data_IF_831146364284
#
_entry.id   IF_831146364284
#
_cell.length_a   1.000
_cell.length_b   1.000
_cell.length_c   1.000
_cell.angle_alpha   90.00
_cell.angle_beta   90.00
_cell.angle_gamma   90.00
#
_symmetry.space_group_name_H-M   'P 1'
#
loop_
_entity.id
_entity.type
_entity.pdbx_description
1 polymer ?
#
# COMPACT_ATOMS: atom_id res chain seq x y z
N UNK A 1 9.94 -29.15 91.28
CA UNK A 1 9.16 -27.96 90.22
C UNK A 1 9.42 -28.07 89.05
N UNK A 2 8.53 -28.95 88.48
CA UNK A 2 8.39 -29.19 86.75
C UNK A 2 8.02 -28.23 85.91
N UNK A 3 8.67 -27.28 85.73
CA UNK A 3 8.88 -26.09 84.25
C UNK A 3 7.91 -26.73 83.05
N UNK A 4 6.87 -25.83 83.31
CA UNK A 4 5.93 -26.47 82.11
C UNK A 4 6.34 -25.69 80.67
N UNK A 5 7.40 -27.04 79.44
CA UNK A 5 7.56 -25.84 78.25
C UNK A 5 6.30 -25.37 77.45
N UNK A 6 6.13 -24.52 77.37
CA UNK A 6 5.34 -24.02 76.12
C UNK A 6 5.55 -24.13 74.88
N UNK A 7 5.20 -24.67 74.01
CA UNK A 7 5.47 -24.82 73.00
C UNK A 7 4.80 -23.14 71.97
N UNK A 8 5.53 -23.07 70.87
CA UNK A 8 5.11 -21.73 70.38
C UNK A 8 4.76 -22.43 69.20
N UNK A 9 3.18 -21.62 68.97
CA UNK A 9 2.40 -21.74 68.05
C UNK A 9 2.54 -21.99 66.51
N UNK A 10 2.78 -22.75 65.76
CA UNK A 10 3.35 -22.46 64.69
C UNK A 10 2.19 -21.77 63.82
N UNK A 11 2.47 -20.62 63.11
CA UNK A 11 1.55 -20.10 62.32
C UNK A 11 0.99 -21.43 61.21
N UNK A 12 -0.28 -21.08 60.99
CA UNK A 12 -1.07 -21.37 59.67
C UNK A 12 -0.77 -21.08 58.60
N UNK A 13 -0.03 -21.74 57.55
CA UNK A 13 -0.12 -21.13 56.59
C UNK A 13 -1.58 -20.86 55.44
N UNK A 14 -1.58 -19.98 55.35
CA UNK A 14 -3.05 -19.65 54.64
C UNK A 14 -3.05 -20.33 53.04
N UNK A 15 -4.05 -21.25 53.33
CA UNK A 15 -4.33 -22.60 52.31
C UNK A 15 -4.56 -21.54 51.00
N UNK A 16 -4.16 -21.03 49.83
CA UNK A 16 -4.18 -20.92 48.93
C UNK A 16 -5.14 -21.39 48.22
N UNK A 17 -6.45 -21.13 47.94
CA UNK A 17 -7.55 -22.06 47.44
C UNK A 17 -7.38 -21.95 45.79
N UNK A 18 -6.37 -22.62 45.39
CA UNK A 18 -6.19 -23.15 43.52
C UNK A 18 -7.95 -23.72 43.24
N UNK A 19 -8.23 -22.62 42.91
CA UNK A 19 -9.60 -22.74 41.75
C UNK A 19 -9.38 -23.54 40.47
N UNK A 20 -9.37 -24.86 40.35
CA UNK A 20 -9.51 -25.35 39.07
C UNK A 20 -10.29 -24.63 37.91
N UNK A 21 -9.69 -24.74 36.70
CA UNK A 21 -10.81 -24.01 35.48
C UNK A 21 -12.01 -25.08 35.44
N UNK A 22 -12.98 -24.77 35.07
CA UNK A 22 -14.00 -25.91 35.01
C UNK A 22 -13.94 -26.23 33.64
N UNK A 23 -14.52 -27.05 33.33
CA UNK A 23 -14.73 -27.62 31.92
C UNK A 23 -15.56 -27.07 31.24
N UNK A 24 -16.53 -26.05 31.16
CA UNK A 24 -17.40 -24.87 30.30
C UNK A 24 -17.23 -24.10 30.38
N UNK A 25 -15.82 -22.91 31.18
CA UNK A 25 -14.87 -22.29 30.72
C UNK A 25 -13.44 -22.60 30.47
N UNK A 26 -13.61 -23.99 29.98
CA UNK A 26 -12.25 -24.12 28.52
C UNK A 26 -13.14 -24.33 27.58
N UNK A 27 -14.03 -24.87 27.54
CA UNK A 27 -15.25 -24.67 26.31
C UNK A 27 -15.47 -23.60 25.72
N UNK A 28 -15.68 -22.68 26.34
CA UNK A 28 -16.26 -21.02 26.42
C UNK A 28 -14.61 -20.72 25.67
N UNK A 29 -13.86 -20.93 26.13
CA UNK A 29 -12.72 -19.98 25.90
C UNK A 29 -11.90 -20.56 24.14
N UNK A 30 -12.32 -21.79 23.89
CA UNK A 30 -11.63 -22.05 22.95
C UNK A 30 -12.92 -21.95 21.53
N UNK A 31 -14.31 -21.55 22.14
CA UNK A 31 -15.16 -21.34 21.19
C UNK A 31 -14.43 -19.58 20.97
N UNK A 32 -14.43 -18.51 21.59
CA UNK A 32 -14.19 -17.71 21.38
C UNK A 32 -12.79 -17.09 20.85
N UNK A 33 -12.20 -18.53 20.92
CA UNK A 33 -10.65 -18.50 20.86
C UNK A 33 -10.52 -18.95 18.99
N UNK A 34 -10.86 -19.83 18.87
CA UNK A 34 -11.83 -20.59 17.08
C UNK A 34 -12.03 -18.82 16.28
N UNK A 35 -13.33 -18.48 17.26
CA UNK A 35 -14.11 -17.23 16.28
C UNK A 35 -12.92 -16.08 15.95
N UNK A 36 -12.21 -15.75 17.47
CA UNK A 36 -10.85 -14.63 17.13
C UNK A 36 -9.77 -15.41 15.71
N UNK A 37 -9.94 -16.05 15.82
CA UNK A 37 -9.27 -16.36 14.71
C UNK A 37 -9.25 -16.76 13.35
N UNK A 38 -10.46 -16.75 13.07
CA UNK A 38 -11.57 -16.68 11.92
C UNK A 38 -11.49 -15.06 11.66
N UNK A 39 -11.45 -14.49 12.12
CA UNK A 39 -11.51 -13.02 12.24
C UNK A 39 -10.23 -12.27 11.93
N UNK A 40 -9.31 -12.53 12.55
CA UNK A 40 -7.69 -12.37 12.21
C UNK A 40 -7.14 -13.11 10.49
N UNK A 41 -7.61 -13.87 9.89
CA UNK A 41 -7.54 -14.65 8.72
C UNK A 41 -8.01 -13.57 7.42
N UNK A 42 -9.21 -12.94 8.05
CA UNK A 42 -10.06 -12.86 7.29
C UNK A 42 -9.30 -11.32 6.80
N UNK A 43 -8.78 -10.41 7.79
CA UNK A 43 -8.23 -9.16 7.72
C UNK A 43 -6.61 -9.47 7.26
N UNK A 44 -5.72 -10.66 7.70
CA UNK A 44 -4.66 -10.72 6.68
C UNK A 44 -4.85 -10.67 5.34
N UNK A 45 -5.79 -11.40 4.48
CA UNK A 45 -6.36 -11.69 2.93
C UNK A 45 -6.48 -10.32 2.44
N UNK A 46 -7.16 -9.41 3.53
CA UNK A 46 -7.34 -7.97 2.77
C UNK A 46 -6.42 -7.31 2.70
N UNK A 47 -5.79 -6.99 3.97
CA UNK A 47 -4.19 -6.62 4.24
C UNK A 47 -2.95 -6.65 2.97
N UNK A 48 -3.01 -7.93 2.19
CA UNK A 48 -2.31 -8.41 1.68
C UNK A 48 -2.52 -7.96 0.13
N UNK A 49 -3.96 -7.93 -0.33
CA UNK A 49 -4.21 -7.39 -1.59
C UNK A 49 -3.98 -5.68 -1.54
N UNK A 50 -4.40 -5.31 -0.93
CA UNK A 50 -4.17 -3.70 -0.87
C UNK A 50 -2.61 -3.42 -0.97
N UNK A 51 -1.59 -4.35 -0.26
CA UNK A 51 -0.62 -3.74 -0.48
C UNK A 51 0.02 -4.01 -2.04
N UNK A 52 -0.07 -5.22 -2.52
CA UNK A 52 0.01 -5.70 -3.78
C UNK A 52 -0.07 -4.46 -4.83
N UNK A 53 -1.52 -4.50 -4.62
CA UNK A 53 -2.14 -2.90 -5.26
C UNK A 53 -1.51 -1.77 -5.20
N UNK A 54 -1.15 -1.21 -4.27
CA UNK A 54 -0.22 -0.48 -3.64
C UNK A 54 1.15 -0.24 -4.77
N UNK A 55 1.38 -1.33 -4.48
CA UNK A 55 2.84 -1.80 -5.03
C UNK A 55 3.35 -1.64 -6.50
N UNK A 56 1.95 -1.97 -7.40
CA UNK A 56 0.96 -1.96 -8.96
C UNK A 56 1.18 0.03 -9.09
N UNK A 57 0.57 0.11 -8.25
CA UNK A 57 0.18 1.71 -8.51
C UNK A 57 1.54 2.43 -8.27
N UNK A 58 2.49 1.99 -7.10
CA UNK A 58 3.78 2.90 -7.41
C UNK A 58 4.81 2.88 -8.49
N UNK A 59 4.74 1.55 -8.80
CA UNK A 59 5.57 1.07 -10.30
C UNK A 59 5.34 1.99 -11.11
N UNK A 60 3.70 1.82 -11.65
CA UNK A 60 3.45 2.60 -12.89
C UNK A 60 3.03 4.25 -12.89
N UNK A 61 3.34 4.86 -11.50
CA UNK A 61 3.22 6.08 -10.99
C UNK A 61 4.96 6.49 -11.14
N UNK A 62 6.26 5.95 -11.03
CA UNK A 62 7.49 5.76 -10.75
C UNK A 62 7.83 5.65 -12.19
N UNK A 63 7.37 4.92 -12.89
CA UNK A 63 7.60 5.14 -14.26
C UNK A 63 6.81 5.89 -15.44
N UNK A 64 5.80 6.57 -15.10
CA UNK A 64 5.38 7.69 -15.58
C UNK A 64 6.06 8.92 -15.18
N UNK A 65 6.49 8.92 -13.88
CA UNK A 65 7.45 10.24 -13.50
C UNK A 65 9.07 10.02 -14.29
N UNK A 66 9.50 9.13 -14.87
CA UNK A 66 10.48 8.85 -15.19
C UNK A 66 10.69 9.77 -16.70
N UNK A 67 9.87 8.49 -17.31
CA UNK A 67 9.20 9.12 -18.42
C UNK A 67 9.10 10.66 -18.81
N UNK A 68 8.39 11.21 -18.00
CA UNK A 68 8.53 12.99 -17.57
C UNK A 68 9.48 13.51 -17.74
N UNK A 69 10.15 13.16 -16.70
CA UNK A 69 11.73 13.70 -16.79
C UNK A 69 12.41 13.58 -18.00
N UNK A 70 12.10 12.08 -18.61
CA UNK A 70 13.09 12.33 -19.37
C UNK A 70 12.37 13.00 -20.92
N UNK A 71 11.12 13.31 -20.66
CA UNK A 71 10.74 14.50 -21.66
C UNK A 71 10.63 15.70 -21.57
N UNK A 72 10.97 16.22 -20.64
CA UNK A 72 11.70 17.50 -19.98
C UNK A 72 13.03 17.86 -19.90
N UNK A 73 14.05 16.65 -19.97
CA UNK A 73 15.11 17.06 -20.43
C UNK A 73 15.68 17.30 -22.19
N UNK A 74 14.64 16.30 -22.75
CA UNK A 74 14.51 16.25 -24.62
C UNK A 74 13.70 17.77 -24.93
N UNK A 75 13.20 18.38 -24.24
CA UNK A 75 12.98 19.70 -24.62
C UNK A 75 11.64 20.11 -25.25
N UNK A 76 11.21 21.15 -25.49
CA UNK A 76 10.08 21.18 -26.24
C UNK A 76 10.58 21.66 -27.62
N UNK A 77 11.79 21.35 -28.10
CA UNK A 77 12.76 21.28 -29.26
C UNK A 77 12.06 20.32 -30.32
N UNK A 78 11.39 19.04 -30.02
CA UNK A 78 11.06 18.26 -30.96
C UNK A 78 9.74 17.53 -29.85
N UNK A 79 8.61 18.39 -29.84
CA UNK A 79 7.32 17.35 -28.95
C UNK A 79 6.96 16.42 -29.92
N UNK A 80 6.99 15.41 -29.74
CA UNK A 80 7.06 13.81 -30.54
C UNK A 80 5.89 13.24 -29.10
N UNK A 81 4.27 13.37 -29.97
CA UNK A 81 3.97 12.07 -29.53
C UNK A 81 4.38 10.97 -29.34
N UNK A 82 3.97 9.68 -28.42
CA UNK A 82 4.29 9.20 -28.45
C UNK A 82 3.67 8.00 -27.02
N UNK A 83 4.67 6.54 -27.02
CA UNK A 83 4.30 5.58 -26.11
C UNK A 83 5.37 4.68 -25.69
N UNK A 84 5.65 4.37 -24.57
CA UNK A 84 6.31 3.48 -23.61
C UNK A 84 5.69 2.30 -23.43
N UNK A 85 6.01 1.14 -22.59
CA UNK A 85 5.23 0.22 -22.50
C UNK A 85 6.59 -0.68 -21.42
N UNK A 86 6.07 -0.79 -19.96
CA UNK A 86 7.12 -1.63 -18.94
C UNK A 86 6.62 -3.32 -19.10
N UNK A 87 7.41 -3.81 -19.30
CA UNK A 87 7.18 -5.19 -19.57
C UNK A 87 7.88 -6.25 -18.53
N UNK A 88 6.88 -7.43 -17.73
CA UNK A 88 7.87 -8.29 -16.80
C UNK A 88 8.00 -9.36 -17.30
N UNK A 89 9.26 -9.92 -17.56
CA UNK A 89 8.81 -11.02 -18.57
C UNK A 89 8.74 -10.64 -20.29
N UNK A 90 7.41 -11.56 -20.78
CA UNK A 90 7.11 -11.03 -22.00
C UNK A 90 5.68 -10.91 -22.08
N UNK A 91 5.24 -10.20 -20.69
CA UNK A 91 4.06 -9.53 -19.84
C UNK A 91 3.84 -8.27 -20.26
N UNK A 92 3.56 -7.44 -20.43
CA UNK A 92 3.37 -6.02 -20.64
C UNK A 92 2.07 -5.77 -19.68
N UNK A 93 2.89 -5.14 -18.17
CA UNK A 93 1.92 -4.63 -17.43
C UNK A 93 1.64 -3.26 -17.56
N UNK A 94 2.48 -2.12 -17.66
CA UNK A 94 2.27 -0.78 -18.13
C UNK A 94 2.07 -0.65 -19.31
N UNK A 95 1.50 0.16 -20.04
CA UNK A 95 1.85 1.15 -21.16
C UNK A 95 1.47 2.95 -20.44
N UNK A 96 2.27 3.43 -21.34
CA UNK A 96 1.82 4.99 -21.10
C UNK A 96 2.21 5.32 -22.86
N UNK A 97 0.95 6.12 -22.60
CA UNK A 97 1.26 7.06 -24.05
C UNK A 97 1.10 8.54 -23.20
N UNK A 98 2.12 9.62 -24.22
CA UNK A 98 1.86 10.89 -24.13
C UNK A 98 0.94 11.75 -25.77
N UNK A 99 0.77 13.02 -25.28
CA UNK A 99 0.38 13.95 -26.23
C UNK A 99 0.76 15.31 -26.10
N UNK A 100 1.33 15.80 -26.48
CA UNK A 100 2.12 16.96 -26.55
C UNK A 100 0.92 18.21 -27.32
N UNK A 101 0.20 19.10 -26.44
CA UNK A 101 -0.23 19.95 -27.23
C UNK A 101 0.42 21.58 -27.31
N UNK A 102 0.29 22.32 -27.97
CA UNK A 102 0.68 23.85 -27.49
C UNK A 102 0.19 24.42 -27.12
N UNK A 103 0.16 25.26 -26.32
CA UNK A 103 -0.69 26.41 -25.42
C UNK A 103 0.46 27.72 -25.93
N UNK A 104 -0.06 28.56 -26.62
CA UNK A 104 -0.10 29.67 -26.73
C UNK A 104 -0.23 31.05 -25.73
N UNK A 105 0.95 31.78 -25.17
CA UNK A 105 0.74 32.38 -23.97
C UNK A 105 -0.72 33.14 -23.88
N UNK A 106 -1.44 33.15 -22.79
CA UNK A 106 -2.76 34.15 -22.48
C UNK A 106 -2.50 35.18 -23.10
N UNK A 107 -1.24 35.96 -22.43
CA UNK A 107 -1.21 37.27 -22.97
C UNK A 107 -0.67 38.06 -24.27
N UNK A 108 0.05 36.93 -24.63
CA UNK A 108 1.13 36.72 -26.31
C UNK A 108 1.87 37.22 -26.05
N UNK A 109 2.47 37.73 -25.17
CA UNK A 109 3.78 38.07 -24.40
C UNK A 109 4.39 36.59 -23.51
N UNK A 110 5.54 36.26 -23.57
CA UNK A 110 6.01 35.30 -22.54
C UNK A 110 6.47 33.89 -23.41
N UNK A 111 7.17 32.85 -22.79
CA UNK A 111 7.36 31.88 -23.46
C UNK A 111 6.41 30.74 -23.78
N UNK A 112 6.32 29.98 -24.97
CA UNK A 112 5.26 29.72 -25.17
C UNK A 112 5.59 28.01 -24.23
N UNK A 113 4.10 27.89 -23.61
CA UNK A 113 4.13 26.71 -22.99
C UNK A 113 3.76 25.38 -23.61
N UNK A 114 3.70 24.21 -23.35
CA UNK A 114 3.48 22.75 -23.89
C UNK A 114 2.26 22.47 -22.42
N UNK A 115 1.28 22.07 -23.32
CA UNK A 115 0.73 20.69 -22.49
C UNK A 115 1.29 19.63 -22.53
N UNK A 116 1.29 18.83 -21.90
CA UNK A 116 1.57 16.89 -21.91
C UNK A 116 0.59 16.33 -21.32
N UNK A 117 -0.23 15.56 -21.90
CA UNK A 117 -1.32 14.74 -21.28
C UNK A 117 -0.35 13.10 -21.14
N UNK A 118 -0.77 12.83 -20.52
CA UNK A 118 0.00 11.51 -19.96
C UNK A 118 -1.22 10.50 -19.49
N UNK A 119 -1.32 9.53 -20.62
CA UNK A 119 -2.52 8.36 -20.19
C UNK A 119 -1.45 7.15 -19.83
N UNK A 120 -1.21 6.53 -18.23
CA UNK A 120 -1.05 5.27 -18.13
C UNK A 120 -2.41 4.44 -17.62
N UNK A 121 -1.94 3.67 -18.75
CA UNK A 121 -2.62 2.29 -18.49
C UNK A 121 -1.87 0.96 -17.79
N UNK A 122 -2.63 0.29 -16.63
CA UNK A 122 -1.57 -0.46 -15.89
C UNK A 122 -2.96 -1.80 -15.85
N UNK A 123 -2.64 -2.97 -15.76
CA UNK A 123 -2.89 -4.35 -15.95
C UNK A 123 -2.83 -4.67 -14.55
N UNK A 124 -4.58 -4.75 -14.54
CA UNK A 124 -5.05 -5.06 -13.14
C UNK A 124 -5.08 -6.43 -12.58
N UNK A 125 -5.81 -6.98 -13.87
CA UNK A 125 -5.89 -8.16 -13.78
C UNK A 125 -6.08 -8.88 -15.49
N UNK A 126 -5.47 -10.77 -15.60
CA UNK A 126 -5.71 -10.86 -16.76
C UNK A 126 -6.75 -10.00 -17.55
N UNK A 127 -6.23 -9.31 -19.28
CA UNK A 127 -7.31 -8.17 -19.99
C UNK A 127 -7.85 -7.44 -19.66
N UNK A 128 -8.00 -7.74 -17.68
CA UNK A 128 -8.56 -5.88 -17.37
C UNK A 128 -7.49 -4.96 -17.05
N UNK A 129 -7.60 -3.64 -17.74
CA UNK A 129 -6.83 -2.44 -17.72
C UNK A 129 -7.89 -1.07 -16.82
N UNK A 130 -6.56 -0.74 -16.42
CA UNK A 130 -7.16 0.77 -15.49
C UNK A 130 -6.32 1.75 -16.10
N UNK A 131 -6.80 2.57 -16.46
CA UNK A 131 -6.53 4.15 -16.94
C UNK A 131 -6.01 4.91 -15.95
N UNK A 132 -5.21 5.88 -15.77
CA UNK A 132 -4.72 6.77 -15.21
C UNK A 132 -4.25 7.83 -16.12
N UNK A 133 -4.87 8.91 -16.12
CA UNK A 133 -4.53 10.45 -16.48
C UNK A 133 -4.17 11.50 -15.93
N UNK A 134 -3.26 11.72 -16.15
CA UNK A 134 -2.23 13.08 -16.05
C UNK A 134 -1.65 13.94 -16.58
N UNK A 135 -1.88 14.79 -16.32
CA UNK A 135 -1.86 16.24 -17.32
C UNK A 135 -0.80 17.00 -16.33
N UNK A 136 0.17 17.83 -17.13
CA UNK A 136 1.16 18.56 -16.20
C UNK A 136 1.27 19.89 -17.88
N UNK A 137 1.29 20.88 -17.50
CA UNK A 137 2.24 21.79 -18.32
C UNK A 137 3.64 21.81 -18.07
N UNK A 138 4.46 21.98 -19.23
CA UNK A 138 6.01 21.97 -19.64
C UNK A 138 6.20 23.62 -19.91
N UNK A 139 6.53 24.10 -18.81
CA UNK A 139 7.43 25.52 -19.53
C UNK A 139 8.19 25.53 -20.19
N UNK A 140 8.28 25.76 -21.58
CA UNK A 140 9.77 25.81 -22.47
C UNK A 140 10.32 26.87 -22.02
N UNK A 141 11.45 27.34 -20.60
CA UNK A 141 12.25 27.93 -20.85
C UNK A 141 13.25 28.10 -22.04
N UNK A 142 13.46 28.99 -23.02
CA UNK A 142 14.52 29.08 -24.45
C UNK A 142 15.57 29.92 -23.51
#
# INVERSE_FOLDING_TARGET
>A
MRGRRVDPMKPRSPRTHRMGFTLVEVIVALVIFTVGLMGLMGTSMLATRMIVHSQQTAIGVAFAKRTLDSLRVAGCATPLNGSATLKRGTTTVDSLSWTFTARAPATGIGPASQSVRLILKSLVAPNHWRAGLYETELSCLV
#
